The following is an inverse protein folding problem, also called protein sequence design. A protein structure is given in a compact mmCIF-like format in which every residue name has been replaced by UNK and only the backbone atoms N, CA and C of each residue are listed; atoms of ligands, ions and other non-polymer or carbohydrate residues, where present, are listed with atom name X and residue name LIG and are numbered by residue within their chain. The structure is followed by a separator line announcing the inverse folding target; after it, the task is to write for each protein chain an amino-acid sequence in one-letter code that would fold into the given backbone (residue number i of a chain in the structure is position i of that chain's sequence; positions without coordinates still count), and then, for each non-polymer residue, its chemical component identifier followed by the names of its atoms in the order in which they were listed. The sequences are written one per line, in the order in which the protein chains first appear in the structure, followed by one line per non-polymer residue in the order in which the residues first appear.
data_IF_364413996374
#
_entry.id   IF_364413996374
#
_cell.length_a   1.000
_cell.length_b   1.000
_cell.length_c   1.000
_cell.angle_alpha   90.00
_cell.angle_beta   90.00
_cell.angle_gamma   90.00
#
_symmetry.space_group_name_H-M   'P 1'
#
loop_
_entity.id
_entity.type
_entity.pdbx_description
1 polymer ?
#
# COMPACT_ATOMS: atom_id res chain seq x y z
N UNK A 1 -21.75 -12.38 18.75
CA UNK A 1 -21.42 -10.68 18.45
C UNK A 1 -19.94 -10.60 17.59
N UNK A 2 -20.29 -10.60 16.45
CA UNK A 2 -19.69 -10.74 15.16
C UNK A 2 -18.89 -9.28 15.02
N UNK A 3 -18.10 -8.91 14.59
CA UNK A 3 -17.30 -7.97 14.70
C UNK A 3 -16.72 -8.16 13.01
N UNK A 4 -17.49 -7.75 12.04
CA UNK A 4 -17.31 -7.25 10.54
C UNK A 4 -16.08 -6.65 10.31
N UNK A 5 -14.72 -6.57 9.98
CA UNK A 5 -13.78 -6.34 9.98
C UNK A 5 -13.89 -5.36 8.48
N UNK A 6 -14.10 -4.54 8.48
CA UNK A 6 -14.42 -3.32 7.41
C UNK A 6 -12.91 -2.93 6.90
N UNK A 7 -11.67 -3.51 6.66
CA UNK A 7 -10.48 -3.14 5.90
C UNK A 7 -10.34 -3.02 4.41
N UNK A 8 -10.91 -1.95 4.26
CA UNK A 8 -10.74 -1.92 2.22
C UNK A 8 -9.84 -1.33 2.19
N UNK A 9 -8.57 -2.47 1.71
CA UNK A 9 -7.71 -2.74 0.80
C UNK A 9 -7.89 -1.47 -0.43
N UNK A 10 -7.46 -0.56 -0.40
CA UNK A 10 -7.74 0.61 -2.23
C UNK A 10 -6.21 0.79 -2.75
N UNK A 11 -6.02 0.06 -3.62
CA UNK A 11 -5.13 -0.46 -4.12
C UNK A 11 -5.09 0.91 -5.48
N UNK A 12 -4.37 2.11 -5.02
CA UNK A 12 -4.22 3.25 -5.91
C UNK A 12 -3.36 2.81 -7.00
N UNK A 13 -3.93 1.86 -7.81
CA UNK A 13 -3.64 2.13 -9.49
C UNK A 13 -3.69 3.74 -9.92
N UNK A 14 -2.51 3.34 -10.41
CA UNK A 14 -1.71 4.64 -10.72
C UNK A 14 -2.12 4.65 -12.41
N UNK A 15 -2.78 5.88 -13.54
CA UNK A 15 -3.49 5.79 -14.50
C UNK A 15 -2.33 5.79 -15.34
N UNK A 16 -2.38 5.26 -16.62
CA UNK A 16 -1.18 5.49 -17.79
C UNK A 16 -1.51 6.62 -17.83
N UNK A 17 -1.03 7.72 -18.24
CA UNK A 17 -1.04 9.52 -18.67
C UNK A 17 -1.18 9.31 -20.34
N UNK A 18 -2.59 9.63 -20.66
CA UNK A 18 -3.02 9.40 -22.11
C UNK A 18 -2.70 10.77 -22.64
N UNK A 19 -1.24 10.93 -22.84
CA UNK A 19 -0.67 11.71 -23.80
C UNK A 19 -1.28 11.43 -25.54
N UNK A 20 -2.11 12.58 -25.44
CA UNK A 20 -2.86 13.07 -26.45
C UNK A 20 -2.37 12.67 -28.27
N UNK A 21 -2.76 11.31 -28.65
CA UNK A 21 -2.18 11.36 -30.21
C UNK A 21 -2.28 12.27 -31.74
N UNK A 22 -1.30 12.86 -31.68
CA UNK A 22 -0.86 13.78 -32.92
C UNK A 22 0.29 12.80 -33.43
N UNK A 23 -0.35 12.09 -34.45
CA UNK A 23 0.63 11.92 -35.45
C UNK A 23 1.97 11.64 -35.99
N UNK A 24 1.82 10.56 -36.26
CA UNK A 24 3.18 9.81 -37.14
C UNK A 24 4.62 9.87 -36.19
N UNK A 25 4.78 8.43 -36.01
CA UNK A 25 5.66 7.21 -35.74
C UNK A 25 5.44 6.18 -35.61
N UNK A 26 6.49 4.46 -36.20
CA UNK A 26 6.24 3.73 -35.87
C UNK A 26 6.08 3.05 -34.28
N UNK A 27 5.09 1.84 -34.31
CA UNK A 27 5.00 1.01 -33.33
C UNK A 27 6.49 0.55 -33.12
N UNK A 28 6.66 1.86 -32.25
CA UNK A 28 8.09 0.91 -31.25
C UNK A 28 7.77 0.24 -30.24
N UNK A 29 8.11 -0.86 -29.92
CA UNK A 29 7.94 -2.37 -29.50
C UNK A 29 7.81 -1.93 -28.17
N UNK A 30 6.37 -1.53 -27.31
CA UNK A 30 5.90 -1.54 -26.06
C UNK A 30 7.24 -2.07 -24.88
N UNK A 31 8.37 -1.31 -24.96
CA UNK A 31 8.54 -1.15 -23.50
C UNK A 31 7.94 -0.81 -22.39
N UNK A 32 7.19 -1.84 -21.90
CA UNK A 32 6.33 -1.62 -20.50
C UNK A 32 7.78 -1.01 -19.81
N UNK A 33 6.68 0.00 -18.82
CA UNK A 33 7.43 0.73 -18.47
C UNK A 33 8.28 0.21 -17.12
N UNK A 34 9.78 -0.09 -16.88
CA UNK A 34 10.23 -0.70 -15.62
C UNK A 34 10.32 0.39 -14.79
N UNK A 35 9.33 0.12 -13.56
CA UNK A 35 9.37 0.47 -12.31
C UNK A 35 8.08 1.46 -12.39
N UNK A 36 6.68 0.81 -12.07
CA UNK A 36 5.42 0.83 -11.52
C UNK A 36 5.31 0.22 -10.37
N UNK A 37 5.73 1.42 -9.28
CA UNK A 37 5.83 0.36 -7.67
C UNK A 37 4.20 0.53 -7.17
N UNK A 38 3.99 -0.18 -7.36
CA UNK A 38 2.41 -0.53 -6.81
C UNK A 38 2.37 -0.15 -5.04
N UNK A 39 1.11 0.49 -4.84
CA UNK A 39 1.64 1.11 -3.51
C UNK A 39 -0.09 1.12 -3.27
N UNK A 40 -0.33 0.06 -1.57
CA UNK A 40 -1.00 -0.30 -0.76
C UNK A 40 -1.03 0.36 0.20
N UNK A 41 -2.44 1.04 0.92
CA UNK A 41 -2.71 1.64 1.98
C UNK A 41 -3.09 0.46 2.59
N UNK A 42 -2.50 0.54 4.28
CA UNK A 42 -2.95 -0.49 5.02
C UNK A 42 -3.41 0.19 6.56
N UNK A 43 -4.48 -0.10 6.76
CA UNK A 43 -5.13 0.44 8.23
C UNK A 43 -5.14 -0.59 9.16
N UNK A 44 -5.15 -0.81 10.39
CA UNK A 44 -5.17 -1.68 11.52
C UNK A 44 -5.36 -0.81 12.43
N UNK A 45 -6.51 -1.33 13.38
CA UNK A 45 -6.96 -0.92 14.37
C UNK A 45 -6.71 -2.28 15.71
N UNK A 46 -6.85 -2.09 16.87
CA UNK A 46 -6.58 -2.81 18.04
C UNK A 46 -5.83 -2.45 19.25
N UNK A 47 -5.88 -3.73 20.37
CA UNK A 47 -5.69 -3.30 21.71
C UNK A 47 -4.02 -3.04 21.86
N UNK A 48 -3.65 -2.18 22.26
CA UNK A 48 -2.34 -2.04 22.43
C UNK A 48 -1.43 -3.18 23.30
N UNK A 49 -1.01 -3.93 22.22
CA UNK A 49 0.42 -4.55 22.77
C UNK A 49 1.58 -4.73 22.42
N UNK A 50 2.72 -4.67 23.12
CA UNK A 50 4.03 -4.66 22.81
C UNK A 50 4.52 -6.08 22.09
N UNK A 51 5.11 -5.41 21.26
CA UNK A 51 5.57 -5.84 19.65
C UNK A 51 4.44 -6.37 18.52
N UNK A 52 3.31 -5.59 18.49
CA UNK A 52 2.30 -5.43 17.26
C UNK A 52 2.89 -4.97 16.25
N UNK A 53 3.77 -3.74 16.18
CA UNK A 53 4.36 -3.06 15.23
C UNK A 53 5.04 -3.89 14.42
N UNK A 54 6.10 -4.80 15.49
CA UNK A 54 7.26 -5.70 15.03
C UNK A 54 6.67 -6.80 14.07
N UNK A 55 5.51 -7.28 14.61
CA UNK A 55 4.55 -8.51 13.41
C UNK A 55 4.49 -7.83 12.58
N UNK A 56 3.86 -7.00 12.39
CA UNK A 56 3.17 -5.90 11.29
C UNK A 56 4.51 -5.84 10.24
N UNK A 57 5.42 -4.99 10.46
CA UNK A 57 6.67 -4.81 10.38
C UNK A 57 6.99 -5.94 9.01
N UNK A 58 7.52 -6.93 10.19
CA UNK A 58 7.69 -8.75 9.70
C UNK A 58 7.15 -9.18 8.62
N UNK A 59 5.66 -8.84 8.89
CA UNK A 59 4.82 -9.70 7.43
C UNK A 59 4.93 -8.84 6.25
N UNK A 60 5.25 -7.44 6.43
CA UNK A 60 5.27 -6.93 5.14
C UNK A 60 6.19 -6.71 4.67
N UNK A 61 7.90 -7.73 5.35
CA UNK A 61 8.82 -7.10 4.94
C UNK A 61 8.97 -8.36 4.10
N UNK A 62 7.99 -9.78 5.05
CA UNK A 62 8.35 -11.21 4.14
C UNK A 62 7.69 -11.53 2.97
N UNK A 63 6.46 -10.31 2.61
CA UNK A 63 6.03 -10.19 1.16
C UNK A 63 7.19 -10.06 0.80
N UNK A 64 8.02 -9.15 0.87
CA UNK A 64 9.12 -7.67 -0.21
C UNK A 64 8.44 -6.77 -0.34
N UNK A 65 7.12 -6.71 0.58
CA UNK A 65 6.97 -4.83 0.59
C UNK A 65 8.03 -3.73 1.85
N UNK A 66 7.89 -2.57 1.07
CA UNK A 66 8.89 -1.75 2.03
C UNK A 66 7.65 -0.47 2.36
N UNK A 67 7.89 -0.31 3.52
CA UNK A 67 7.10 0.87 4.47
C UNK A 67 7.58 2.44 3.97
N UNK A 68 6.74 3.13 2.84
CA UNK A 68 7.08 4.64 2.41
C UNK A 68 6.39 5.43 3.61
N UNK A 69 5.48 5.28 4.43
CA UNK A 69 4.74 5.97 5.48
C UNK A 69 4.00 5.51 6.32
N UNK A 70 3.89 5.51 7.63
CA UNK A 70 3.55 5.11 8.62
C UNK A 70 2.88 6.26 10.05
N UNK A 71 1.74 6.09 9.80
CA UNK A 71 1.29 6.87 11.19
C UNK A 71 0.64 5.95 11.84
N UNK A 72 0.81 6.49 13.23
CA UNK A 72 -0.06 5.45 14.64
C UNK A 72 -0.46 6.33 15.73
N UNK A 73 -1.21 6.16 16.48
CA UNK A 73 -2.06 6.67 17.30
C UNK A 73 -2.61 5.83 18.59
N UNK A 74 -2.25 6.17 20.02
CA UNK A 74 -2.47 5.46 21.07
C UNK A 74 -4.34 6.09 20.55
N UNK A 75 -5.14 5.33 21.07
CA UNK A 75 -6.56 5.42 21.08
C UNK A 75 -7.21 4.90 22.92
N UNK A 76 -6.44 5.23 24.01
CA UNK A 76 -6.64 4.83 25.31
C UNK A 76 -6.06 3.10 25.55
N UNK A 77 -6.46 2.31 25.42
CA UNK A 77 -6.38 0.94 25.13
C UNK A 77 -6.15 0.50 24.54
N UNK A 78 -6.65 1.13 23.03
CA UNK A 78 -6.25 0.47 21.58
C UNK A 78 -5.34 1.07 21.25
N UNK A 79 -4.65 1.23 19.73
CA UNK A 79 -3.74 1.54 19.18
C UNK A 79 -4.66 1.11 17.73
N UNK A 80 -3.85 2.26 16.63
CA UNK A 80 -4.42 2.54 15.33
C UNK A 80 -3.21 3.03 14.84
N UNK A 81 -3.22 2.70 13.39
CA UNK A 81 -1.80 2.88 12.53
C UNK A 81 -2.58 2.60 10.84
N UNK A 82 -2.16 3.28 9.69
CA UNK A 82 -1.81 3.74 8.55
C UNK A 82 -0.35 3.11 7.91
N UNK A 83 -0.40 2.38 7.22
CA UNK A 83 0.63 2.11 6.48
C UNK A 83 0.42 2.73 5.16
N UNK A 84 1.47 3.01 4.57
CA UNK A 84 1.45 2.95 2.86
C UNK A 84 2.79 2.46 2.74
N UNK A 85 2.34 1.15 1.97
CA UNK A 85 3.39 -0.15 1.65
C UNK A 85 3.78 0.16 -0.05
N UNK A 86 4.89 0.21 -0.57
CA UNK A 86 5.20 -0.27 -2.16
C UNK A 86 5.63 -1.18 -2.41
N UNK A 87 4.97 -1.95 -3.28
CA UNK A 87 5.44 -3.50 -3.36
C UNK A 87 5.76 -3.72 -4.72
N UNK A 88 6.98 -4.46 -5.17
CA UNK A 88 7.45 -4.70 -6.65
C UNK A 88 6.72 -5.40 -7.34
#
# INVERSE_FOLDING_TARGET
MGFAWYGRVTERRNPPNTTRLGRDRAPQSLHWAPGMKQHLAISAIGPDRTGLVHDLTRVISDCGGNISESRMASLGNEFAMVLLVAGN
#
